data_IF_041908725505
#
_entry.id   IF_041908725505
#
_cell.length_a   1.000
_cell.length_b   1.000
_cell.length_c   1.000
_cell.angle_alpha   90.00
_cell.angle_beta   90.00
_cell.angle_gamma   90.00
#
_symmetry.space_group_name_H-M   'P 1'
#
loop_
_entity.id
_entity.type
_entity.pdbx_description
1 polymer ?
#
# COMPACT_ATOMS: atom_id res chain seq x y z
N UNK A 1 -18.70 -24.83 3.60
CA UNK A 1 -17.71 -25.60 3.55
C UNK A 1 -16.65 -24.45 3.52
N UNK A 2 -15.68 -24.40 4.55
CA UNK A 2 -14.54 -23.16 4.55
C UNK A 2 -13.56 -24.06 3.39
N UNK A 3 -13.27 -22.61 2.93
CA UNK A 3 -12.46 -22.88 1.54
C UNK A 3 -10.87 -23.19 2.42
N UNK A 4 -9.91 -23.43 1.85
CA UNK A 4 -8.74 -23.83 2.05
C UNK A 4 -8.27 -22.20 2.84
N UNK A 5 -7.05 -22.46 3.52
CA UNK A 5 -6.59 -21.29 3.83
C UNK A 5 -5.33 -21.19 2.92
N UNK A 6 -5.20 -19.54 2.26
CA UNK A 6 -3.62 -19.71 1.72
C UNK A 6 -2.88 -19.61 2.81
N UNK A 7 -2.27 -20.29 3.76
CA UNK A 7 -1.51 -20.50 4.60
C UNK A 7 -0.11 -21.18 4.14
N UNK A 8 0.76 -20.88 3.67
CA UNK A 8 2.50 -20.71 4.18
C UNK A 8 2.28 -20.65 5.66
N UNK A 9 3.35 -21.60 6.40
CA UNK A 9 3.26 -21.84 7.88
C UNK A 9 3.54 -20.40 8.45
N UNK A 10 2.48 -19.76 9.12
CA UNK A 10 2.42 -18.88 9.64
C UNK A 10 3.56 -18.83 10.82
N UNK A 11 4.76 -18.39 10.23
CA UNK A 11 6.13 -17.07 10.83
C UNK A 11 5.95 -16.22 11.71
N UNK A 12 5.10 -16.15 12.24
CA UNK A 12 4.40 -15.53 13.73
C UNK A 12 5.18 -15.94 14.83
N UNK A 13 5.80 -14.36 15.02
CA UNK A 13 6.34 -15.09 16.51
C UNK A 13 7.69 -16.00 16.24
N UNK A 14 8.02 -16.57 15.22
CA UNK A 14 9.21 -17.20 15.22
C UNK A 14 10.49 -15.93 14.95
N UNK A 15 11.44 -15.98 15.94
CA UNK A 15 11.69 -15.15 16.39
C UNK A 15 13.31 -14.98 14.66
N UNK A 16 13.21 -13.78 14.89
CA UNK A 16 13.87 -13.26 13.68
C UNK A 16 13.35 -13.18 12.46
N UNK A 17 11.88 -13.08 12.38
CA UNK A 17 10.83 -13.01 11.42
C UNK A 17 10.11 -11.89 12.23
N UNK A 18 9.80 -10.86 10.60
CA UNK A 18 9.24 -9.84 10.83
C UNK A 18 7.63 -9.80 9.94
N UNK A 19 6.57 -8.98 10.28
CA UNK A 19 5.64 -8.83 9.63
C UNK A 19 5.14 -7.50 8.85
N UNK A 20 5.31 -6.89 7.13
CA UNK A 20 4.46 -6.03 6.77
C UNK A 20 3.43 -5.83 6.36
N UNK A 21 2.26 -4.82 6.45
CA UNK A 21 1.61 -4.49 5.59
C UNK A 21 1.86 -3.37 4.71
N UNK A 22 1.93 -3.45 2.98
CA UNK A 22 2.35 -2.87 2.45
C UNK A 22 1.72 -1.69 1.70
N UNK A 23 0.25 -1.98 1.57
CA UNK A 23 -0.81 -1.46 0.44
C UNK A 23 -1.73 -0.80 1.69
N UNK A 24 -1.81 0.22 2.09
CA UNK A 24 -2.67 0.86 3.16
C UNK A 24 -3.59 2.37 2.36
N UNK A 25 -4.16 2.56 2.44
CA UNK A 25 -5.11 3.54 2.16
C UNK A 25 -5.47 4.48 3.50
N UNK A 26 -5.20 5.84 3.52
CA UNK A 26 -5.50 6.96 4.42
C UNK A 26 -6.67 8.00 3.67
N UNK A 27 -7.62 8.59 4.30
CA UNK A 27 -8.47 9.90 3.83
C UNK A 27 -7.71 10.60 2.93
N UNK A 28 -6.56 10.34 3.26
CA UNK A 28 -5.94 11.53 2.12
C UNK A 28 -6.48 10.89 0.75
N UNK A 29 -6.25 9.86 0.39
CA UNK A 29 -7.03 9.65 -1.17
C UNK A 29 -8.56 8.51 -1.13
N UNK A 30 -9.05 7.81 -0.80
CA UNK A 30 -9.78 7.37 -0.43
C UNK A 30 -9.88 5.76 0.75
N UNK A 31 -8.67 5.83 1.28
CA UNK A 31 -9.35 5.09 2.42
C UNK A 31 -10.32 6.31 3.70
N UNK A 32 -10.84 5.58 4.87
CA UNK A 32 -11.53 6.17 5.28
C UNK A 32 -10.97 6.79 7.04
N UNK A 33 -9.72 6.16 7.22
CA UNK A 33 -8.75 6.81 8.64
C UNK A 33 -7.63 7.70 8.38
N UNK A 34 -7.72 9.03 9.63
CA UNK A 34 -6.45 9.17 9.62
C UNK A 34 -5.24 9.15 9.52
N UNK A 35 -3.90 9.38 9.41
CA UNK A 35 -2.73 8.85 9.53
C UNK A 35 -2.70 8.68 10.97
N UNK A 36 -3.24 9.23 12.16
CA UNK A 36 -2.88 9.24 13.67
C UNK A 36 -3.57 8.06 14.16
N UNK A 37 -5.13 7.95 13.04
CA UNK A 37 -5.92 6.43 13.68
C UNK A 37 -5.42 5.17 13.31
N UNK A 38 -4.72 5.12 11.92
CA UNK A 38 -4.22 3.98 11.24
C UNK A 38 -2.62 4.08 12.31
N UNK A 39 -2.19 5.11 12.57
CA UNK A 39 -1.03 4.70 13.68
C UNK A 39 -1.13 3.84 15.03
N UNK A 40 -2.27 4.66 15.13
CA UNK A 40 -2.88 4.18 17.01
C UNK A 40 -3.57 2.77 16.76
N UNK A 41 -3.86 2.51 15.59
CA UNK A 41 -4.74 1.14 15.45
C UNK A 41 -3.69 -0.26 15.03
N UNK A 42 -2.57 0.38 14.31
CA UNK A 42 -1.65 -0.36 14.27
C UNK A 42 -0.89 -0.94 15.26
N UNK A 43 -0.43 -0.48 15.67
CA UNK A 43 0.05 -0.09 17.73
C UNK A 43 -0.40 -0.98 18.26
N UNK A 44 -1.94 -0.29 18.10
CA UNK A 44 -2.94 -0.98 19.58
C UNK A 44 -2.72 -3.13 19.34
N UNK A 45 -2.87 -3.24 17.94
CA UNK A 45 -2.91 -4.74 17.22
C UNK A 45 -1.62 -5.36 17.64
N UNK A 46 -0.29 -4.16 17.40
CA UNK A 46 1.04 -5.33 17.54
C UNK A 46 1.14 -6.21 16.84
N UNK A 47 0.42 -6.26 15.72
CA UNK A 47 0.38 -7.61 14.73
C UNK A 47 1.66 -7.70 13.54
N UNK A 48 1.98 -6.14 13.55
CA UNK A 48 2.85 -6.21 12.87
C UNK A 48 4.13 -5.27 12.72
N UNK A 49 5.31 -5.03 12.20
CA UNK A 49 6.61 -4.58 12.94
C UNK A 49 6.89 -3.41 11.58
N UNK A 50 5.93 -3.66 10.79
CA UNK A 50 6.26 -2.03 9.58
C UNK A 50 4.65 -2.35 8.90
N UNK A 51 4.94 -0.99 8.34
CA UNK A 51 3.23 -0.66 7.44
C UNK A 51 3.81 0.38 6.16
N UNK A 52 3.28 0.62 5.41
CA UNK A 52 3.85 1.18 3.98
C UNK A 52 2.46 2.25 4.20
N UNK A 53 2.29 3.03 4.04
CA UNK A 53 1.14 4.24 3.47
C UNK A 53 1.01 3.96 1.67
N UNK A 54 0.24 3.62 1.53
CA UNK A 54 0.92 3.80 -0.56
C UNK A 54 -0.87 4.65 -0.42
N UNK A 55 -1.02 5.39 -0.65
CA UNK A 55 -2.44 6.43 -0.95
C UNK A 55 -1.90 6.81 -2.61
N UNK A 56 -3.03 6.86 -3.33
CA UNK A 56 -3.51 6.93 -4.65
C UNK A 56 -2.63 8.24 -4.75
N UNK A 57 -1.85 8.11 -5.77
CA UNK A 57 -1.25 9.61 -6.43
C UNK A 57 -0.63 10.49 -5.40
N UNK A 58 -0.08 10.17 -4.37
CA UNK A 58 0.23 10.81 -3.31
C UNK A 58 1.30 10.09 -2.36
N UNK A 59 2.40 10.89 -2.04
CA UNK A 59 3.33 10.89 -1.22
C UNK A 59 3.24 11.43 0.27
N UNK A 60 2.59 12.34 0.14
CA UNK A 60 2.32 13.25 1.60
C UNK A 60 1.80 12.58 2.84
N UNK A 61 0.95 11.83 2.56
CA UNK A 61 0.19 11.02 4.00
C UNK A 61 1.08 10.13 4.60
N UNK A 62 1.97 9.59 3.44
CA UNK A 62 3.49 8.60 3.73
C UNK A 62 4.36 9.40 4.65
N UNK A 63 4.52 10.11 3.82
CA UNK A 63 5.60 11.51 4.69
C UNK A 63 5.38 11.60 6.14
N UNK A 64 4.34 12.34 6.05
CA UNK A 64 3.84 12.38 7.50
C UNK A 64 3.71 11.62 9.15
N UNK A 65 2.99 9.82 7.94
CA UNK A 65 2.92 8.66 8.76
C UNK A 65 4.42 8.51 9.87
N UNK A 66 5.50 8.52 8.93
CA UNK A 66 7.25 8.12 9.20
C UNK A 66 7.45 9.37 10.24
N UNK A 67 7.22 10.40 9.92
CA UNK A 67 7.65 11.73 10.32
C UNK A 67 6.96 11.32 12.15
N UNK A 68 5.24 11.03 12.12
CA UNK A 68 4.19 11.25 13.63
C UNK A 68 5.17 9.64 14.32
N UNK A 69 5.57 8.56 13.57
CA UNK A 69 5.78 7.22 13.75
C UNK A 69 7.31 7.26 15.07
N UNK A 70 8.13 8.25 13.85
CA UNK A 70 9.43 8.16 14.63
C UNK A 70 9.56 9.48 15.67
N UNK A 71 8.55 10.85 15.79
CA UNK A 71 8.63 11.47 16.66
C UNK A 71 8.42 11.00 17.88
N UNK A 72 6.91 10.21 17.55
CA UNK A 72 6.22 9.76 18.80
C UNK A 72 7.16 8.66 19.26
N UNK A 73 8.01 7.92 18.72
CA UNK A 73 8.88 6.96 19.06
C UNK A 73 8.06 5.64 19.37
N UNK A 74 6.69 5.60 18.41
CA UNK A 74 6.34 4.39 17.99
C UNK A 74 6.98 2.87 17.69
N UNK A 75 6.78 1.77 18.12
CA UNK A 75 6.83 0.70 18.05
C UNK A 75 7.06 -0.14 16.62
N UNK A 76 6.45 0.80 15.67
CA UNK A 76 6.61 0.53 14.20
C UNK A 76 7.58 1.23 13.47
N UNK A 77 7.84 0.74 12.34
CA UNK A 77 8.58 1.57 11.02
C UNK A 77 7.24 1.67 9.75
N UNK A 78 7.44 2.84 9.92
CA UNK A 78 6.58 3.51 8.14
C UNK A 78 7.36 3.79 6.73
N UNK A 79 7.31 2.54 6.18
CA UNK A 79 7.55 3.07 5.09
C UNK A 79 7.00 3.83 3.79
N UNK A 80 7.74 4.73 3.51
CA UNK A 80 7.37 5.90 2.60
C UNK A 80 6.44 5.34 0.83
N UNK A 81 5.07 4.69 0.63
CA UNK A 81 5.04 4.45 -0.71
C UNK A 81 3.77 5.35 -1.05
N UNK A 82 3.55 5.15 -2.68
CA UNK A 82 2.62 5.23 -3.11
C UNK A 82 2.06 4.68 -4.16
N UNK A 83 0.92 4.08 -4.02
CA UNK A 83 -0.01 3.18 -5.52
C UNK A 83 -0.08 4.46 -6.72
N UNK A 84 0.33 3.97 -7.38
CA UNK A 84 0.21 4.94 -8.99
C UNK A 84 -0.50 4.29 -10.20
N UNK A 85 -1.37 4.82 -10.49
CA UNK A 85 -2.47 4.40 -11.42
C UNK A 85 -1.32 4.36 -12.74
N UNK A 86 -0.73 3.27 -13.23
CA UNK A 86 -0.76 3.02 -14.73
C UNK A 86 -1.28 2.87 -15.62
N UNK A 87 -1.23 2.56 -16.99
CA UNK A 87 -1.79 2.36 -18.11
C UNK A 87 -1.73 0.80 -18.26
N UNK A 88 -1.06 -0.03 -17.54
CA UNK A 88 -1.00 -1.55 -17.30
C UNK A 88 -1.29 -1.69 -16.10
N UNK A 89 -2.32 -1.19 -15.15
CA UNK A 89 -2.49 -1.46 -14.13
C UNK A 89 -1.76 -0.53 -12.65
N UNK A 90 -2.10 -0.94 -11.59
CA UNK A 90 -1.64 -0.36 -10.05
C UNK A 90 -0.10 -0.60 -9.90
N UNK A 91 0.54 -0.21 -9.68
CA UNK A 91 1.65 -0.31 -9.00
C UNK A 91 2.03 0.39 -7.70
N UNK A 92 2.40 -0.14 -6.85
CA UNK A 92 3.14 0.27 -5.32
C UNK A 92 4.19 0.69 -5.74
N UNK A 93 4.84 1.75 -5.54
CA UNK A 93 5.88 2.41 -5.36
C UNK A 93 6.32 2.97 -3.40
N UNK A 94 7.65 1.94 -3.38
CA UNK A 94 7.89 1.94 -1.97
C UNK A 94 9.40 2.29 -1.86
N UNK A 95 9.80 2.98 -0.78
CA UNK A 95 10.94 3.33 -0.02
C UNK A 95 10.97 4.57 -1.11
N UNK A 96 10.28 5.59 -1.78
CA UNK A 96 10.69 6.89 -2.64
C UNK A 96 10.52 7.91 -1.50
N UNK A 97 11.34 8.84 -2.04
CA UNK A 97 11.35 10.21 -1.31
C UNK A 97 10.49 11.21 -2.60
N UNK A 98 10.26 11.08 -3.74
CA UNK A 98 9.42 12.00 -4.46
C UNK A 98 8.20 11.02 -5.05
N UNK A 99 6.99 11.99 -5.34
CA UNK A 99 6.03 11.76 -6.36
C UNK A 99 6.27 10.86 -7.68
N UNK A 100 5.64 9.76 -8.03
CA UNK A 100 5.77 9.17 -9.30
C UNK A 100 4.71 9.69 -9.84
N UNK A 101 4.87 10.23 -11.12
CA UNK A 101 4.16 10.69 -12.29
C UNK A 101 2.81 9.61 -13.05
N UNK A 102 1.54 9.25 -12.33
CA UNK A 102 0.70 8.98 -12.92
C UNK A 102 0.66 8.53 -14.48
N UNK A 103 -0.48 8.05 -14.57
CA UNK A 103 -0.86 7.57 -16.31
C UNK A 103 0.58 7.28 -17.50
N UNK A 104 1.55 6.66 -16.76
CA UNK A 104 2.23 6.53 -17.60
C UNK A 104 1.98 4.83 -17.73
N UNK A 105 3.30 4.22 -18.75
CA UNK A 105 2.99 2.67 -19.14
C UNK A 105 3.73 2.09 -17.78
N UNK A 106 3.23 0.76 -17.78
CA UNK A 106 3.72 0.23 -16.37
C UNK A 106 5.21 0.16 -16.27
N UNK A 107 6.24 -0.03 -17.54
CA UNK A 107 7.38 -0.25 -17.43
C UNK A 107 7.83 1.45 -17.39
N UNK A 108 7.54 2.25 -17.62
CA UNK A 108 8.09 3.50 -17.43
C UNK A 108 7.62 4.47 -15.96
N UNK A 109 6.87 3.52 -15.45
CA UNK A 109 6.60 3.74 -14.11
C UNK A 109 7.48 3.19 -13.42
N UNK A 110 7.29 1.99 -13.41
CA UNK A 110 8.81 0.96 -12.89
C UNK A 110 10.35 1.73 -12.75
N UNK A 111 10.86 1.91 -13.83
CA UNK A 111 12.13 2.71 -14.10
C UNK A 111 11.83 4.17 -13.68
N UNK A 112 10.69 5.01 -13.37
CA UNK A 112 10.84 6.33 -12.50
C UNK A 112 10.79 5.57 -10.99
N UNK A 113 10.33 4.32 -10.83
CA UNK A 113 10.28 4.05 -8.64
C UNK A 113 11.79 3.50 -9.22
N UNK A 114 12.80 2.86 -10.02
CA UNK A 114 13.45 2.46 -9.90
C UNK A 114 14.75 3.81 -9.42
N UNK A 115 14.60 4.86 -10.41
CA UNK A 115 15.05 6.08 -10.35
C UNK A 115 15.12 7.17 -9.45
N UNK A 116 13.78 7.08 -8.54
CA UNK A 116 13.86 7.07 -6.89
C UNK A 116 14.48 6.47 -5.78
N UNK A 117 14.99 5.01 -6.40
CA UNK A 117 15.89 4.17 -5.65
C UNK A 117 14.43 3.32 -4.64
N UNK A 118 13.42 3.13 -5.33
CA UNK A 118 12.52 2.30 -4.89
C UNK A 118 12.47 1.07 -5.52
N UNK A 119 11.39 0.97 -4.45
CA UNK A 119 11.24 -0.70 -5.06
C UNK A 119 9.65 -0.63 -6.01
N UNK A 120 9.66 -1.28 -7.05
CA UNK A 120 8.42 -1.71 -8.05
C UNK A 120 7.24 -2.76 -7.82
N UNK A 121 6.45 -2.98 -7.02
CA UNK A 121 5.09 -4.17 -7.07
C UNK A 121 4.10 -3.80 -7.78
N UNK A 122 3.58 -4.60 -8.80
CA UNK A 122 2.33 -4.69 -9.76
C UNK A 122 0.97 -5.05 -8.31
N UNK A 123 0.47 -4.34 -8.19
CA UNK A 123 -0.65 -4.12 -7.39
C UNK A 123 -1.61 -5.36 -7.86
N UNK A 124 -2.69 -6.04 -6.90
CA UNK A 124 -3.30 -7.25 -6.84
C UNK A 124 -3.43 -7.59 -8.61
N UNK A 125 -2.22 -8.10 -8.93
CA UNK A 125 -2.49 -8.17 -10.29
C UNK A 125 -3.04 -9.72 -10.75
N UNK A 126 -3.32 -9.86 -12.38
CA UNK A 126 -4.25 -11.21 -13.00
C UNK A 126 -5.73 -11.16 -12.76
N UNK A 127 -5.77 -10.36 -11.81
CA UNK A 127 -7.30 -9.82 -11.83
C UNK A 127 -7.77 -9.45 -13.15
N UNK A 128 -9.18 -9.91 -13.48
CA UNK A 128 -9.69 -9.72 -15.06
C UNK A 128 -10.37 -8.40 -14.65
N UNK A 129 -9.22 -7.07 -14.25
CA UNK A 129 -10.14 -5.79 -13.85
C UNK A 129 -8.98 -4.80 -14.37
N UNK A 130 -10.08 -3.50 -15.28
CA UNK A 130 -8.36 -2.48 -15.51
C UNK A 130 -7.43 -2.37 -14.54
N UNK A 131 -7.33 -1.95 -13.47
CA UNK A 131 -6.60 -1.43 -12.62
C UNK A 131 -5.57 -2.39 -12.48
N UNK A 132 -6.08 -3.75 -12.99
CA UNK A 132 -4.99 -4.97 -12.43
C UNK A 132 -3.81 -5.05 -13.80
N UNK A 133 -2.58 -5.37 -13.73
CA UNK A 133 -1.66 -5.69 -14.45
C UNK A 133 -1.77 -7.10 -15.11
N UNK A 134 -2.17 -7.40 -16.45
CA UNK A 134 -2.37 -8.95 -17.12
C UNK A 134 -1.04 -9.58 -16.92
N UNK A 135 -1.14 -10.84 -17.32
CA UNK A 135 -0.06 -11.38 -17.22
C UNK A 135 0.15 -11.40 -18.60
N UNK A 136 0.12 -11.01 -19.51
CA UNK A 136 0.98 -10.29 -20.72
C UNK A 136 1.73 -9.27 -20.86
N UNK A 137 1.03 -8.45 -20.12
CA UNK A 137 1.55 -6.87 -20.02
C UNK A 137 3.29 -7.47 -18.85
N UNK A 138 2.37 -8.27 -17.96
CA UNK A 138 3.58 -8.50 -17.17
C UNK A 138 4.67 -9.07 -17.63
N UNK A 139 4.65 -10.34 -18.18
CA UNK A 139 5.55 -11.33 -19.47
C UNK A 139 6.67 -10.20 -20.08
N UNK A 140 5.64 -9.32 -20.80
CA UNK A 140 6.17 -8.55 -21.93
C UNK A 140 7.27 -7.63 -21.16
N UNK A 141 7.16 -7.72 -20.04
CA UNK A 141 8.31 -6.23 -19.08
C UNK A 141 9.56 -7.34 -18.80
N UNK A 142 9.23 -8.58 -18.12
CA UNK A 142 10.20 -9.63 -17.97
C UNK A 142 10.98 -10.09 -18.60
N UNK A 143 10.74 -10.22 -20.18
CA UNK A 143 10.85 -10.41 -21.22
C UNK A 143 12.18 -9.47 -21.83
N UNK A 144 11.61 -8.19 -21.37
CA UNK A 144 12.38 -7.14 -21.81
C UNK A 144 13.82 -7.51 -21.66
N UNK A 145 15.07 -6.98 -22.95
CA UNK A 145 16.26 -6.86 -21.97
C UNK A 145 16.54 -5.52 -20.97
N UNK A 146 15.94 -4.69 -21.14
CA UNK A 146 15.88 -4.11 -20.17
C UNK A 146 15.84 -3.97 -18.71
N UNK A 147 17.05 -4.42 -17.74
CA UNK A 147 15.88 -4.97 -16.10
C UNK A 147 15.50 -3.80 -15.82
N UNK A 148 15.68 -2.28 -15.76
CA UNK A 148 15.28 -1.23 -15.31
C UNK A 148 13.45 -1.44 -15.42
N UNK A 149 12.98 -2.08 -15.84
CA UNK A 149 11.24 -1.91 -16.48
C UNK A 149 10.76 -3.00 -15.72
N UNK A 150 11.73 -4.05 -14.68
CA UNK A 150 11.21 -5.81 -14.29
C UNK A 150 10.46 -4.76 -12.91
N UNK A 151 9.68 -5.60 -12.69
CA UNK A 151 9.13 -5.97 -10.95
C UNK A 151 9.67 -5.87 -10.39
N UNK A 152 10.24 -5.69 -9.11
CA UNK A 152 11.01 -6.14 -7.76
C UNK A 152 10.21 -7.55 -7.39
N UNK A 153 8.78 -7.36 -7.35
CA UNK A 153 8.19 -8.34 -6.44
C UNK A 153 6.95 -8.62 -6.97
N UNK A 154 5.59 -9.20 -6.94
CA UNK A 154 4.49 -9.41 -7.52
C UNK A 154 3.66 -9.10 -5.72
N UNK A 155 2.40 -8.75 -5.78
CA UNK A 155 1.40 -8.55 -4.56
C UNK A 155 0.73 -9.74 -4.99
N UNK A 156 1.30 -10.96 -4.29
CA UNK A 156 0.57 -12.40 -4.20
C UNK A 156 -0.82 -12.46 -3.64
N UNK A 157 -1.21 -11.72 -2.24
CA UNK A 157 -1.92 -11.82 -1.67
C UNK A 157 -2.69 -10.35 -1.39
N UNK A 158 -3.91 -10.24 -1.88
CA UNK A 158 -4.72 -9.26 -1.88
C UNK A 158 -6.17 -9.69 -1.28
N UNK A 159 -6.53 -9.42 0.17
CA UNK A 159 -8.00 -10.10 0.58
C UNK A 159 -9.30 -9.88 -0.11
N UNK A 160 -9.29 -8.87 -1.39
CA UNK A 160 -10.16 -8.52 -2.23
C UNK A 160 -11.01 -9.76 -2.88
N UNK A 161 -12.41 -9.86 -2.32
CA UNK A 161 -13.04 -11.19 -2.68
C UNK A 161 -13.29 -11.35 -4.07
N UNK A 162 -12.85 -10.60 -5.02
CA UNK A 162 -13.08 -10.91 -6.09
C UNK A 162 -11.57 -11.47 -6.81
N UNK A 163 -10.58 -11.33 -6.62
CA UNK A 163 -8.97 -11.63 -6.64
C UNK A 163 -8.65 -12.99 -6.01
N UNK A 164 -10.10 -13.59 -5.30
CA UNK A 164 -9.72 -14.85 -4.50
C UNK A 164 -9.73 -16.26 -5.51
N UNK A 165 -10.24 -15.99 -7.01
CA UNK A 165 -10.31 -16.96 -7.75
C UNK A 165 -9.04 -16.93 -8.59
N UNK A 166 -8.11 -15.72 -8.30
CA UNK A 166 -7.31 -15.76 -9.04
C UNK A 166 -5.93 -16.07 -8.45
N UNK A 167 -6.03 -16.05 -7.09
CA UNK A 167 -4.95 -16.01 -6.12
C UNK A 167 -3.65 -17.10 -6.24
N UNK A 168 -4.04 -18.36 -6.70
CA UNK A 168 -3.29 -19.60 -7.19
C UNK A 168 -2.84 -19.12 -8.22
N UNK A 169 -3.09 -18.67 -9.32
CA UNK A 169 -2.40 -17.91 -10.37
C UNK A 169 -1.77 -17.24 -10.58
N UNK A 170 -1.76 -15.96 -9.53
CA UNK A 170 -0.42 -15.12 -8.96
C UNK A 170 0.52 -15.39 -8.40
N UNK A 171 0.42 -16.83 -7.40
CA UNK A 171 1.58 -17.38 -7.34
C UNK A 171 2.33 -17.91 -8.07
N UNK A 172 1.40 -18.83 -8.46
CA UNK A 172 2.38 -19.98 -9.76
C UNK A 172 2.95 -18.82 -10.38
N UNK A 173 2.40 -17.61 -10.67
CA UNK A 173 2.79 -16.41 -12.11
C UNK A 173 4.51 -15.79 -11.28
N UNK A 174 4.43 -15.64 -9.67
CA UNK A 174 5.65 -15.15 -9.12
C UNK A 174 6.93 -16.25 -9.21
N UNK A 175 6.23 -17.45 -9.02
CA UNK A 175 7.36 -18.59 -9.08
C UNK A 175 8.08 -18.89 -10.14
N UNK A 176 6.89 -19.03 -11.26
CA UNK A 176 7.67 -19.00 -12.88
C UNK A 176 8.38 -18.35 -12.97
N UNK A 177 8.40 -17.03 -12.95
CA UNK A 177 9.25 -15.84 -13.10
C UNK A 177 10.25 -15.70 -11.84
N UNK A 178 10.63 -16.15 -10.99
CA UNK A 178 11.23 -15.99 -9.27
C UNK A 178 11.39 -14.51 -9.03
N UNK A 179 9.96 -14.32 -8.79
CA UNK A 179 9.70 -12.95 -8.42
C UNK A 179 9.65 -12.85 -7.00
N UNK A 180 10.05 -12.64 -5.88
CA UNK A 180 9.92 -11.74 -4.50
C UNK A 180 8.06 -12.08 -4.45
N UNK A 181 7.54 -12.60 -3.31
CA UNK A 181 5.59 -12.81 -3.64
C UNK A 181 5.64 -11.94 -1.93
N UNK A 182 5.11 -10.89 -2.05
CA UNK A 182 4.45 -10.04 -0.77
C UNK A 182 2.84 -10.08 -0.70
N UNK A 183 2.19 -9.80 0.20
CA UNK A 183 1.03 -10.24 0.45
C UNK A 183 0.86 -8.90 1.51
N UNK A 184 -0.34 -8.03 0.68
CA UNK A 184 -0.57 -7.07 1.73
C UNK A 184 -2.51 -6.74 1.93
N UNK A 185 -3.26 -5.72 2.64
CA UNK A 185 -4.48 -5.80 3.02
C UNK A 185 -5.07 -4.54 1.28
N UNK A 186 -4.55 -4.04 1.45
CA UNK A 186 -5.15 -2.84 0.49
C UNK A 186 -6.47 -2.37 1.01
N UNK A 187 -6.05 -1.91 2.72
CA UNK A 187 -6.78 -1.22 3.74
C UNK A 187 -7.33 -0.25 3.41
N UNK A 188 -8.68 0.66 2.81
CA UNK A 188 -9.30 1.76 3.08
C UNK A 188 -10.06 1.48 4.52
N UNK A 189 -10.27 0.59 5.30
CA UNK A 189 -10.53 0.93 6.57
C UNK A 189 -9.77 -0.01 7.65
N UNK A 190 -9.52 1.14 8.83
CA UNK A 190 -9.01 0.45 10.00
C UNK A 190 -8.81 -1.30 10.35
N UNK A 191 -10.12 -1.78 10.05
CA UNK A 191 -10.26 -3.31 10.43
C UNK A 191 -9.68 -3.96 9.35
N UNK A 192 -9.43 -3.15 7.96
CA UNK A 192 -8.61 -4.40 7.00
C UNK A 192 -7.05 -4.23 7.14
N UNK A 193 -7.06 -3.60 8.15
CA UNK A 193 -5.28 -3.04 8.08
C UNK A 193 -4.46 -5.14 8.69
N UNK A 194 -3.50 -5.27 8.24
CA UNK A 194 -3.39 -6.68 9.01
C UNK A 194 -3.81 -7.84 8.13
N UNK A 195 -4.91 -7.43 7.27
CA UNK A 195 -5.43 -8.86 6.65
C UNK A 195 -4.72 -9.51 5.56
N UNK A 196 -3.95 -9.32 5.08
CA UNK A 196 -3.17 -9.33 4.15
C UNK A 196 -1.67 -8.87 4.86
N UNK A 197 -0.83 -9.54 4.67
CA UNK A 197 1.07 -9.39 5.24
C UNK A 197 1.83 -10.09 4.25
N UNK A 198 3.07 -9.68 4.71
CA UNK A 198 4.37 -10.17 4.16
C UNK A 198 5.06 -10.21 5.13
N UNK A 199 5.91 -11.74 5.58
CA UNK A 199 6.87 -12.18 6.32
C UNK A 199 7.83 -11.94 5.61
N UNK A 200 9.48 -11.74 6.55
CA UNK A 200 10.30 -11.57 5.91
C UNK A 200 11.41 -11.79 7.25
N UNK A 201 12.52 -12.22 6.82
CA UNK A 201 13.74 -12.38 7.60
C UNK A 201 14.10 -10.70 8.39
N UNK A 202 14.49 -10.68 9.87
CA UNK A 202 14.33 -9.50 10.40
C UNK A 202 13.45 -8.54 10.87
N UNK A 203 13.55 -7.42 11.20
CA UNK A 203 12.09 -6.60 11.84
C UNK A 203 12.29 -5.08 11.22
N UNK A 204 13.51 -4.49 10.00
CA UNK A 204 13.38 -3.21 9.86
C UNK A 204 13.13 -3.57 8.52
N UNK A 205 13.02 -1.91 8.20
CA UNK A 205 12.28 -1.47 6.64
C UNK A 205 13.43 -2.20 5.79
N UNK A 206 15.08 -1.73 6.04
CA UNK A 206 15.83 -2.35 5.61
C UNK A 206 16.08 -3.94 5.14
N UNK A 207 15.72 -4.59 6.56
CA UNK A 207 15.64 -6.05 6.33
C UNK A 207 14.69 -6.67 4.92
N UNK A 208 13.39 -5.95 4.82
CA UNK A 208 12.23 -5.62 4.29
C UNK A 208 12.77 -5.70 2.16
N UNK A 209 13.41 -4.43 2.83
CA UNK A 209 14.42 -4.17 1.32
C UNK A 209 15.27 -5.48 0.61
N UNK A 210 16.06 -6.10 1.59
CA UNK A 210 16.99 -6.62 1.39
C UNK A 210 16.45 -8.41 1.19
N UNK A 211 14.89 -8.35 1.81
CA UNK A 211 14.27 -9.45 1.66
C UNK A 211 13.81 -9.80 0.06
N UNK A 212 13.07 -8.53 -0.18
CA UNK A 212 12.58 -8.51 -1.63
C UNK A 212 13.09 -8.78 -2.45
N UNK A 213 14.76 -7.83 -2.42
CA UNK A 213 15.88 -8.33 -3.33
C UNK A 213 16.42 -9.78 -3.23
N UNK A 214 16.61 -10.40 -2.13
CA UNK A 214 17.04 -11.64 -2.12
C UNK A 214 16.03 -12.86 -2.45
N UNK A 215 14.68 -12.54 -2.54
CA UNK A 215 13.07 -13.50 -2.56
C UNK A 215 12.76 -14.38 -1.89
N UNK A 216 13.41 -13.79 -0.45
CA UNK A 216 13.18 -14.47 1.00
C UNK A 216 11.92 -13.74 1.83
N UNK A 217 11.03 -13.17 1.13
CA UNK A 217 9.44 -12.79 1.24
C UNK A 217 8.52 -13.84 0.74
N UNK A 218 7.37 -13.66 2.25
CA UNK A 218 5.87 -15.12 1.53
C UNK A 218 4.83 -14.02 2.17
N UNK A 219 4.01 -14.57 1.63
CA UNK A 219 2.24 -13.83 1.79
C UNK A 219 1.69 -14.83 2.85
N UNK A 220 0.77 -13.80 3.37
CA UNK A 220 -0.25 -14.91 4.10
C UNK A 220 -1.19 -13.59 4.17
N UNK A 221 -2.69 -13.80 4.85
CA UNK A 221 -3.71 -13.35 4.73
C UNK A 221 -5.22 -13.88 5.11
N UNK A 222 -5.84 -13.40 4.91
CA UNK A 222 -7.75 -13.81 5.20
C UNK A 222 -8.60 -13.53 4.23
N UNK A 223 -9.20 -13.83 3.64
CA UNK A 223 -9.88 -13.10 2.82
C UNK A 223 -10.69 -12.30 3.06
N UNK A 224 -11.48 -11.43 2.65
CA UNK A 224 -12.98 -10.67 3.10
C UNK A 224 -14.21 -11.54 2.83
N UNK A 225 -15.23 -11.66 3.51
CA UNK A 225 -16.54 -11.68 3.32
C UNK A 225 -17.27 -10.48 2.45
N UNK A 226 -18.23 -11.30 1.90
CA UNK A 226 -18.97 -10.24 0.76
C UNK A 226 -19.80 -8.82 1.79
N UNK A 227 -20.16 -8.61 2.90
CA UNK A 227 -21.09 -7.89 3.70
C UNK A 227 -20.25 -6.73 4.54
N UNK A 228 -18.58 -7.09 4.28
CA UNK A 228 -17.31 -6.10 4.48
C UNK A 228 -17.03 -4.94 3.42
N UNK A 229 -17.29 -5.72 2.32
CA UNK A 229 -17.10 -4.92 1.13
C UNK A 229 -18.40 -3.70 1.17
N UNK A 230 -19.61 -3.63 1.39
CA UNK A 230 -20.19 -2.97 1.40
C UNK A 230 -20.54 -1.92 2.65
N UNK A 231 -20.19 -2.49 3.22
CA UNK A 231 -19.63 -1.45 4.75
C UNK A 231 -18.51 -0.40 3.93
N UNK A 232 -17.38 -0.86 3.55
CA UNK A 232 -16.20 -0.29 3.18
C UNK A 232 -16.90 1.04 2.54
N UNK A 233 -17.46 0.34 0.53
CA UNK A 233 -17.93 1.67 0.03
C UNK A 233 -18.94 2.65 0.84
N UNK A 234 -19.71 2.40 1.41
CA UNK A 234 -20.44 3.14 2.09
C UNK A 234 -19.66 3.99 2.86
N UNK A 235 -18.80 3.63 3.84
CA UNK A 235 -18.06 4.86 4.25
C UNK A 235 -17.37 5.92 3.32
N UNK A 236 -16.91 5.19 2.51
CA UNK A 236 -16.23 5.81 1.23
C UNK A 236 -16.94 7.24 0.25
N UNK A 237 -18.00 6.83 0.39
CA UNK A 237 -19.41 7.66 0.14
C UNK A 237 -19.27 8.32 0.44
N UNK A 238 -19.71 8.52 2.09
CA UNK A 238 -19.89 9.46 3.06
C UNK A 238 -18.70 10.35 2.91
N UNK A 239 -17.28 9.87 3.07
CA UNK A 239 -15.86 10.82 3.20
C UNK A 239 -15.74 11.54 1.72
N UNK A 240 -16.00 10.80 0.74
CA UNK A 240 -16.73 11.63 -0.85
C UNK A 240 -17.10 12.69 -0.80
N UNK A 241 -18.47 13.14 0.01
CA UNK A 241 -19.18 14.07 0.06
C UNK A 241 -18.54 14.81 0.80
N UNK A 242 -18.02 14.84 1.62
CA UNK A 242 -17.60 15.67 3.02
C UNK A 242 -16.24 16.21 2.50
N UNK A 243 -15.59 15.78 1.72
CA UNK A 243 -14.13 15.91 1.16
C UNK A 243 -14.63 16.81 -0.20
N UNK A 244 -15.59 16.46 -1.05
CA UNK A 244 -16.29 17.71 -1.97
C UNK A 244 -16.78 19.10 -1.43
N UNK A 245 -17.59 19.28 -0.10
CA UNK A 245 -18.28 20.06 0.69
C UNK A 245 -16.62 21.13 1.61
N UNK A 246 -15.60 20.37 1.95
CA UNK A 246 -15.07 21.16 2.16
C UNK A 246 -13.93 21.51 1.19
N UNK A 247 -13.47 21.15 0.22
CA UNK A 247 -12.85 21.45 -0.84
C UNK A 247 -13.24 22.51 -1.52
N UNK A 248 -14.80 22.43 -1.82
CA UNK A 248 -15.74 23.81 -2.59
C UNK A 248 -15.51 25.03 -1.00
N UNK A 249 -16.03 25.01 0.19
CA UNK A 249 -15.70 25.79 0.93
C UNK A 249 -14.13 26.59 1.17
N UNK A 250 -13.26 25.93 0.92
CA UNK A 250 -12.09 26.64 1.31
C UNK A 250 -11.83 27.64 0.20
N UNK A 251 -12.53 27.04 -0.99
CA UNK A 251 -12.26 27.93 -2.70
C UNK A 251 -13.50 29.09 -2.12
N UNK A 252 -14.05 28.96 -1.96
CA UNK A 252 -15.17 30.28 -1.31
C UNK A 252 -14.60 31.45 -0.51
N UNK A 253 -14.18 30.57 0.54
CA UNK A 253 -13.63 31.31 1.80
C UNK A 253 -12.22 32.22 1.36
N UNK A 254 -11.22 31.21 0.20
CA UNK A 254 -10.23 32.32 -0.04
C UNK A 254 -9.34 31.86 1.26
N UNK A 255 -9.08 30.89 2.04
CA UNK A 255 -8.31 31.22 3.38
C UNK A 255 -7.47 30.12 3.37
N UNK A 256 -6.93 29.96 2.11
CA UNK A 256 -6.21 28.53 1.21
C UNK A 256 -5.77 27.52 2.06
N UNK A 257 -7.37 26.87 2.34
CA UNK A 257 -7.61 25.67 3.13
C UNK A 257 -8.44 24.44 2.10
N UNK A 258 -8.19 23.29 2.13
CA UNK A 258 -9.20 22.80 1.47
C UNK A 258 -9.66 21.39 2.11
N UNK A 259 -9.93 20.39 1.66
CA UNK A 259 -10.33 19.11 2.00
C UNK A 259 -9.15 18.63 3.00
N UNK A 260 -9.33 17.67 4.00
CA UNK A 260 -8.64 16.98 5.48
C UNK A 260 -7.59 16.03 4.39
N UNK A 261 -6.91 15.87 4.42
CA UNK A 261 -5.79 14.81 4.06
C UNK A 261 -5.48 13.71 5.40
N UNK A 262 -5.90 14.12 6.43
CA UNK A 262 -6.04 13.25 7.77
C UNK A 262 -4.65 13.10 8.25
N UNK A 263 -3.74 14.38 8.65
CA UNK A 263 -2.43 14.43 9.14
C UNK A 263 -2.32 15.84 9.41
N UNK A 264 -1.50 16.41 10.48
CA UNK A 264 -1.48 17.36 10.81
C UNK A 264 -1.03 18.57 9.21
N UNK A 265 -1.30 19.88 9.41
CA UNK A 265 -0.92 20.35 8.48
C UNK A 265 -2.15 20.22 6.64
N UNK A 266 -2.43 19.21 6.63
CA UNK A 266 -3.13 18.77 5.43
C UNK A 266 -4.22 19.27 4.61
N UNK A 267 -4.87 20.12 5.40
CA UNK A 267 -5.60 21.23 5.30
C UNK A 267 -5.21 22.04 4.78
N UNK A 268 -3.77 22.48 4.43
CA UNK A 268 -3.31 23.59 3.48
C UNK A 268 -3.39 23.27 2.00
N UNK A 269 -3.41 24.30 0.84
CA UNK A 269 -3.33 23.85 -0.03
C UNK A 269 -1.42 24.73 -0.93
N UNK A 270 -0.67 24.00 -0.98
CA UNK A 270 -0.65 22.55 -1.24
C UNK A 270 -0.84 22.14 0.29
N UNK A 271 -0.89 20.36 0.13
CA UNK A 271 -1.23 20.03 1.33
C UNK A 271 0.40 19.88 1.59
N UNK A 272 1.09 20.03 2.83
CA UNK A 272 2.11 19.28 3.85
C UNK A 272 1.77 18.93 5.24
N UNK A 273 3.39 18.06 5.88
CA UNK A 273 2.93 17.75 7.10
C UNK A 273 3.41 18.92 7.93
N UNK A 274 2.75 19.19 8.97
CA UNK A 274 3.37 20.41 9.83
C UNK A 274 3.45 19.84 11.50
N UNK A 275 4.62 19.41 11.47
CA UNK A 275 4.64 19.02 12.89
C UNK A 275 4.46 19.97 13.79
N UNK A 276 4.48 20.90 13.82
CA UNK A 276 4.04 22.24 14.74
C UNK A 276 2.65 21.73 15.50
N UNK A 277 1.62 21.32 13.91
CA UNK A 277 0.39 21.04 14.29
C UNK A 277 -0.12 19.78 15.29
N UNK A 278 1.36 19.40 15.45
CA UNK A 278 1.22 17.97 15.45
C UNK A 278 1.09 17.85 17.51
N UNK A 279 1.67 18.75 17.89
CA UNK A 279 1.97 18.90 19.04
C UNK A 279 0.41 19.49 20.31
N UNK A 280 0.15 18.97 21.29
CA UNK A 280 -1.60 19.07 21.81
C UNK A 280 -1.08 20.60 22.49
#
# INVERSE_FOLDING_TARGET
MTGPAATSPTLTGVPGFGRADLHIHSVASDGTATIDSILRHVVARGQLDLIAITDHERIDAALAARSMARDRGLPIEVVVGEEVTTLGGHLLALFIDRRIRPYRTLGATIAAVHDAGGIAIPAHPLVPYPLCAQGWVLRRLLDDPDPAIRPDALETFNPTALGRPWHDRVVRFADEHRLARVGSSDAHVLAAIGRGWTTFPGTTAADLRRAIAERTTDHGGDFHGAAGQVAVFAEQLRKRAVDARDEIGGRVRRDGTGRDHGYPGGRARPPRYDPRADRP
#
